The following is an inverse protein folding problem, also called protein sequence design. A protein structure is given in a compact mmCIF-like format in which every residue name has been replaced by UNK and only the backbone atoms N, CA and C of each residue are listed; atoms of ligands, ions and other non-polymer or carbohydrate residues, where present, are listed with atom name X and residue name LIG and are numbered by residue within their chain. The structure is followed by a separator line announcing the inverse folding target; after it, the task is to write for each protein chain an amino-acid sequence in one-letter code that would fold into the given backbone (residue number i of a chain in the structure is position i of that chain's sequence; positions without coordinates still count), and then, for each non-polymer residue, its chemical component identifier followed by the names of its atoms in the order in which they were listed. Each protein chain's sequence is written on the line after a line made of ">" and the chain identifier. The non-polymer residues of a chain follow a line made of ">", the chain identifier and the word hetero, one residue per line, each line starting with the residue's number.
data_IF_461078284992
#
_entry.id   IF_461078284992
#
_cell.length_a   1.000
_cell.length_b   1.000
_cell.length_c   1.000
_cell.angle_alpha   90.00
_cell.angle_beta   90.00
_cell.angle_gamma   90.00
#
_symmetry.space_group_name_H-M   'P 1'
#
loop_
_entity.id
_entity.type
_entity.pdbx_description
1 polymer ?
#
# COMPACT_ATOMS: atom_id res chain seq x y z
N UNK A 1 -5.50 -18.06 6.61
CA UNK A 1 -4.94 -17.25 8.26
C UNK A 1 -4.70 -16.23 8.27
N UNK A 2 -3.45 -15.85 7.22
CA UNK A 2 -2.64 -14.44 7.15
C UNK A 2 -3.30 -13.25 7.00
N UNK A 3 -4.56 -13.48 5.83
CA UNK A 3 -5.09 -12.74 5.27
C UNK A 3 -6.36 -12.15 6.67
N UNK A 4 -6.69 -12.64 7.73
CA UNK A 4 -7.61 -12.42 8.74
C UNK A 4 -6.77 -11.68 9.95
N UNK A 5 -5.43 -11.74 9.91
CA UNK A 5 -4.45 -11.25 10.80
C UNK A 5 -4.10 -9.43 10.03
N UNK A 6 -3.82 -9.72 8.87
CA UNK A 6 -3.42 -8.82 7.89
C UNK A 6 -4.81 -7.95 8.25
N UNK A 7 -6.00 -7.61 7.75
CA UNK A 7 -7.48 -7.35 7.97
C UNK A 7 -7.57 -6.72 9.29
N UNK A 8 -7.69 -7.39 11.04
CA UNK A 8 -7.56 -6.93 11.63
C UNK A 8 -6.73 -5.96 12.24
N UNK A 9 -5.24 -6.09 11.51
CA UNK A 9 -4.18 -5.03 12.13
C UNK A 9 -4.64 -3.89 11.10
N UNK A 10 -5.25 -4.03 9.77
CA UNK A 10 -5.80 -2.78 9.32
C UNK A 10 -6.89 -2.10 9.91
N UNK A 11 -7.87 -2.88 10.47
CA UNK A 11 -8.77 -1.99 11.34
C UNK A 11 -8.27 -1.48 12.42
N UNK A 12 -7.50 -2.19 13.33
CA UNK A 12 -6.67 -1.57 14.31
C UNK A 12 -6.13 -0.45 13.93
N UNK A 13 -5.18 -0.21 12.81
CA UNK A 13 -4.57 1.07 12.58
C UNK A 13 -5.16 1.74 12.39
N UNK A 14 -6.06 1.94 11.62
CA UNK A 14 -7.12 2.79 11.39
C UNK A 14 -8.21 3.20 12.54
N UNK A 15 -8.30 2.02 13.40
CA UNK A 15 -9.34 2.80 14.51
C UNK A 15 -7.83 3.76 15.18
N UNK A 16 -6.45 3.46 15.56
CA UNK A 16 -5.79 3.70 15.92
C UNK A 16 -5.56 5.40 15.48
N UNK A 17 -5.20 5.45 14.05
CA UNK A 17 -5.21 6.72 13.56
C UNK A 17 -6.06 7.83 13.32
N UNK A 18 -7.68 7.69 13.14
CA UNK A 18 -8.90 8.32 13.88
C UNK A 18 -8.89 8.44 15.58
N UNK A 19 -8.67 7.45 16.09
CA UNK A 19 -8.20 8.22 17.79
C UNK A 19 -6.81 9.17 17.98
N UNK A 20 -6.09 9.20 17.45
CA UNK A 20 -4.87 10.04 17.64
C UNK A 20 -5.58 11.50 16.84
N UNK A 21 -5.87 11.41 15.72
CA UNK A 21 -6.57 12.41 14.82
C UNK A 21 -7.58 13.56 16.04
N UNK A 22 -8.35 12.35 16.32
CA UNK A 22 -9.36 13.00 16.94
C UNK A 22 -8.59 13.85 18.69
N UNK A 23 -7.71 12.91 19.05
CA UNK A 23 -7.33 13.81 20.29
C UNK A 23 -6.31 14.99 19.94
N UNK A 24 -5.74 14.82 18.91
CA UNK A 24 -4.54 16.24 18.30
C UNK A 24 -5.19 16.96 18.07
N UNK A 25 -6.60 17.24 17.59
CA UNK A 25 -8.12 18.18 17.73
C UNK A 25 -8.45 18.36 18.69
N UNK A 26 -8.48 17.75 19.83
CA UNK A 26 -9.11 18.43 21.19
C UNK A 26 -8.09 18.87 21.86
N UNK A 27 -6.89 18.01 21.99
CA UNK A 27 -5.91 18.33 23.11
C UNK A 27 -4.99 19.22 23.19
N UNK A 28 -4.84 19.74 21.81
CA UNK A 28 -3.72 20.35 21.57
C UNK A 28 -3.57 21.70 22.15
N UNK A 29 -3.77 21.87 22.94
CA UNK A 29 -3.60 23.10 23.46
C UNK A 29 -2.34 24.30 22.79
N UNK A 30 -1.83 23.70 22.11
CA UNK A 30 -0.84 24.85 21.61
C UNK A 30 -0.64 24.72 19.78
N UNK A 31 -1.60 24.76 19.27
CA UNK A 31 -2.08 24.65 17.70
C UNK A 31 -1.36 25.70 17.33
N UNK A 32 -1.31 27.08 18.19
CA UNK A 32 -0.30 28.38 17.14
C UNK A 32 1.20 28.02 17.16
N UNK A 33 1.72 27.65 17.88
CA UNK A 33 3.01 27.62 18.02
C UNK A 33 3.62 26.25 16.98
N UNK A 34 2.50 25.30 16.65
CA UNK A 34 2.53 24.34 15.98
C UNK A 34 2.57 24.09 14.63
N UNK A 35 1.38 25.00 14.38
CA UNK A 35 1.01 25.48 12.72
C UNK A 35 1.18 26.56 12.18
N UNK A 36 1.80 26.85 11.48
CA UNK A 36 2.32 27.85 10.56
C UNK A 36 0.98 29.02 10.65
N UNK A 37 0.35 28.31 9.30
CA UNK A 37 -0.86 28.96 8.99
C UNK A 37 -1.93 29.59 9.68
N UNK A 38 -1.75 28.52 10.85
CA UNK A 38 -2.98 29.16 11.99
C UNK A 38 -2.17 30.17 12.80
N UNK A 39 -1.41 30.35 12.94
CA UNK A 39 -0.60 31.99 13.12
C UNK A 39 -0.83 32.85 12.33
N UNK A 40 -0.29 32.58 11.58
CA UNK A 40 -0.51 33.87 10.42
C UNK A 40 -2.06 34.33 10.32
N UNK A 41 -3.23 33.45 10.17
CA UNK A 41 -4.40 33.41 10.12
C UNK A 41 -4.90 34.84 11.47
N UNK A 42 -4.46 33.98 12.35
CA UNK A 42 -5.10 35.05 13.63
C UNK A 42 -4.19 36.36 14.07
N UNK A 43 -2.67 36.27 13.42
CA UNK A 43 -2.13 37.89 13.62
C UNK A 43 -2.47 38.44 13.03
N UNK A 44 -2.92 38.22 11.14
CA UNK A 44 -3.39 39.39 10.07
C UNK A 44 -5.01 39.18 9.73
N UNK A 45 -6.09 38.01 10.64
CA UNK A 45 -7.25 38.58 10.26
C UNK A 45 -7.72 37.31 11.20
N UNK A 46 -8.04 37.92 12.77
CA UNK A 46 -8.27 37.79 13.85
C UNK A 46 -10.00 37.37 13.91
N UNK A 47 -10.53 38.49 13.28
CA UNK A 47 -12.03 37.99 12.81
C UNK A 47 -12.26 36.47 12.62
N UNK A 48 -11.55 35.91 12.01
CA UNK A 48 -11.79 33.84 10.89
C UNK A 48 -11.21 33.15 11.84
N UNK A 49 -9.95 33.91 12.63
CA UNK A 49 -8.89 32.59 12.68
C UNK A 49 -9.81 31.87 13.66
N UNK A 50 -10.62 31.57 14.51
CA UNK A 50 -11.41 30.43 15.04
C UNK A 50 -12.00 29.44 14.14
N UNK A 51 -12.47 29.84 12.82
CA UNK A 51 -13.21 29.35 12.13
C UNK A 51 -12.00 28.56 10.87
N UNK A 52 -10.89 29.26 10.53
CA UNK A 52 -10.14 28.97 9.76
C UNK A 52 -9.11 27.38 10.83
N UNK A 53 -8.57 27.96 12.05
CA UNK A 53 -8.30 27.19 13.00
C UNK A 53 -8.95 25.80 12.90
N UNK A 54 -10.00 25.43 12.96
CA UNK A 54 -11.09 24.25 13.14
C UNK A 54 -10.91 23.73 11.57
N UNK A 55 -11.08 24.35 10.86
CA UNK A 55 -11.36 23.98 9.56
C UNK A 55 -9.72 23.15 9.06
N UNK A 56 -8.76 24.00 9.34
CA UNK A 56 -7.70 23.22 8.97
C UNK A 56 -7.09 22.18 10.19
N UNK A 57 -7.34 22.24 11.53
CA UNK A 57 -6.99 20.57 11.90
C UNK A 57 -8.18 19.94 11.21
N UNK A 58 -9.29 19.91 10.93
CA UNK A 58 -9.89 18.84 10.85
C UNK A 58 -9.41 18.42 9.15
N UNK A 59 -9.04 19.04 8.17
CA UNK A 59 -8.66 18.58 7.48
C UNK A 59 -7.12 18.11 7.46
N UNK A 60 -6.35 18.80 8.48
CA UNK A 60 -5.37 17.93 9.18
C UNK A 60 -5.30 16.50 9.19
N UNK A 61 -6.05 16.55 10.35
CA UNK A 61 -6.82 15.10 10.67
C UNK A 61 -6.96 14.39 9.41
N UNK A 62 -8.08 14.57 8.96
CA UNK A 62 -8.16 13.97 7.61
C UNK A 62 -7.19 13.66 7.07
N UNK A 63 -6.25 14.21 6.74
CA UNK A 63 -5.28 14.14 5.87
C UNK A 63 -4.57 13.09 6.22
N UNK A 64 -4.13 13.27 7.87
CA UNK A 64 -3.20 12.25 8.38
C UNK A 64 -3.66 10.65 8.17
N UNK A 65 -5.41 11.02 8.86
CA UNK A 65 -5.78 9.30 8.57
C UNK A 65 -5.54 8.78 6.81
N UNK A 66 -5.92 9.94 6.43
CA UNK A 66 -6.53 9.26 4.69
C UNK A 66 -5.42 8.83 4.48
N UNK A 67 -3.87 9.56 4.36
CA UNK A 67 -2.75 9.56 3.80
C UNK A 67 -1.85 8.28 4.30
N UNK A 68 -1.94 8.28 6.05
CA UNK A 68 -1.13 6.80 6.78
C UNK A 68 -2.21 5.38 6.15
N UNK A 69 -2.70 5.75 6.07
CA UNK A 69 -3.19 4.17 5.82
C UNK A 69 -3.35 3.46 4.41
N UNK A 70 -3.42 4.15 3.53
CA UNK A 70 -3.05 3.86 2.22
C UNK A 70 -1.74 2.93 2.59
N UNK A 71 -0.64 3.82 2.72
CA UNK A 71 0.83 3.41 2.82
C UNK A 71 0.97 1.81 3.77
N UNK A 72 0.30 1.76 4.92
CA UNK A 72 0.26 0.20 5.37
C UNK A 72 -0.33 -0.46 4.63
N UNK A 73 -1.20 -0.25 3.72
CA UNK A 73 -1.93 -1.61 2.74
C UNK A 73 -0.52 -1.50 2.19
N UNK A 74 0.07 -0.33 1.44
CA UNK A 74 0.98 -0.84 0.14
C UNK A 74 1.78 -1.76 0.99
N UNK A 75 2.24 -1.24 2.05
CA UNK A 75 3.71 -2.22 2.43
C UNK A 75 3.10 -3.84 2.37
N UNK A 76 2.10 -4.07 3.22
CA UNK A 76 1.69 -4.93 3.70
C UNK A 76 1.03 -6.17 2.21
N UNK A 77 0.74 -5.36 1.08
CA UNK A 77 0.37 -6.01 -0.38
C UNK A 77 1.92 -6.57 -0.62
N UNK A 78 2.77 -5.66 -1.26
CA UNK A 78 4.41 -5.56 -1.47
C UNK A 78 4.61 -6.92 -0.91
N UNK A 79 4.62 -7.00 0.42
CA UNK A 79 5.16 -7.85 1.61
C UNK A 79 4.86 -9.78 1.04
N UNK A 80 3.41 -9.29 1.35
CA UNK A 80 2.31 -10.64 0.47
C UNK A 80 2.82 -10.72 -0.60
N UNK A 81 3.17 -9.81 -1.75
CA UNK A 81 3.39 -10.68 -3.01
C UNK A 81 4.95 -10.64 -3.07
N UNK A 82 5.97 -10.20 -2.44
CA UNK A 82 7.19 -11.05 -2.35
C UNK A 82 7.44 -11.82 -1.91
N UNK A 83 6.49 -12.41 -0.64
CA UNK A 83 6.30 -13.87 -0.01
C UNK A 83 5.85 -15.09 -1.36
N UNK A 84 5.05 -14.67 -1.59
CA UNK A 84 4.38 -15.40 -2.83
C UNK A 84 5.80 -15.67 -4.42
N UNK A 85 6.09 -14.78 -4.67
CA UNK A 85 6.88 -15.03 -5.65
C UNK A 85 8.02 -15.74 -4.71
N UNK A 86 8.82 -15.72 -3.74
CA UNK A 86 9.80 -16.34 -3.59
C UNK A 86 9.20 -17.85 -3.04
N UNK A 87 8.38 -18.16 -2.91
CA UNK A 87 7.23 -19.61 -2.85
C UNK A 87 7.39 -20.10 -4.04
N UNK A 88 7.22 -19.57 -5.33
CA UNK A 88 7.40 -19.82 -6.35
C UNK A 88 8.86 -20.54 -7.03
N UNK A 89 9.04 -19.20 -6.68
CA UNK A 89 10.98 -19.23 -7.56
C UNK A 89 11.60 -21.01 -6.48
N UNK A 90 10.94 -20.96 -5.10
CA UNK A 90 11.61 -22.17 -4.29
C UNK A 90 11.12 -23.21 -4.77
N UNK A 91 9.60 -23.53 -5.13
CA UNK A 91 9.64 -24.29 -6.01
C UNK A 91 10.04 -24.56 -7.27
N UNK A 92 10.28 -23.97 -8.32
CA UNK A 92 11.18 -24.26 -9.34
C UNK A 92 12.70 -24.51 -8.87
N UNK A 93 13.00 -24.28 -8.06
CA UNK A 93 14.13 -24.80 -7.80
C UNK A 93 14.34 -26.19 -7.21
N UNK A 94 13.08 -26.21 -6.32
CA UNK A 94 13.19 -28.13 -5.74
C UNK A 94 12.81 -28.90 -7.03
N UNK A 95 11.58 -28.50 -8.25
CA UNK A 95 11.29 -29.30 -9.34
C UNK A 95 13.02 -29.29 -10.45
N UNK A 96 14.27 -28.41 -10.11
CA UNK A 96 15.09 -28.47 -10.83
C UNK A 96 15.83 -29.45 -9.89
N UNK A 97 16.09 -29.26 -9.24
CA UNK A 97 16.94 -30.12 -8.25
C UNK A 97 16.36 -31.74 -7.86
N UNK A 98 14.99 -31.95 -7.80
CA UNK A 98 14.91 -32.81 -7.53
C UNK A 98 14.56 -34.49 -9.12
N UNK A 99 15.14 -33.45 -10.12
CA UNK A 99 15.58 -33.74 -11.32
C UNK A 99 14.26 -34.13 -11.92
N UNK A 100 13.29 -33.77 -11.56
CA UNK A 100 11.93 -33.94 -12.26
C UNK A 100 12.02 -33.03 -13.75
N UNK A 101 12.34 -31.91 -13.33
CA UNK A 101 12.71 -31.51 -15.08
C UNK A 101 13.63 -32.08 -15.62
N UNK A 102 14.65 -33.52 -15.56
CA UNK A 102 15.12 -34.12 -16.54
C UNK A 102 14.55 -35.30 -16.95
N UNK A 103 13.44 -34.91 -17.13
CA UNK A 103 12.21 -35.66 -17.90
C UNK A 103 10.97 -34.62 -18.46
N UNK A 104 10.90 -33.54 -18.06
CA UNK A 104 9.87 -32.56 -17.82
C UNK A 104 10.53 -31.48 -18.99
N UNK A 105 11.50 -31.16 -19.28
CA UNK A 105 11.88 -30.52 -20.48
C UNK A 105 12.30 -31.49 -21.61
N UNK A 106 10.32 -32.05 -22.17
CA UNK A 106 10.87 -32.57 -23.36
C UNK A 106 11.31 -31.37 -24.43
N UNK A 107 12.29 -31.35 -25.54
CA UNK A 107 12.47 -30.32 -26.60
C UNK A 107 11.37 -30.25 -26.79
N UNK A 108 10.08 -31.10 -26.76
CA UNK A 108 8.42 -30.67 -27.08
C UNK A 108 8.11 -29.53 -26.42
N UNK A 109 8.12 -28.94 -25.28
CA UNK A 109 7.47 -27.95 -24.60
C UNK A 109 7.82 -26.72 -25.31
N UNK A 110 9.18 -26.31 -25.67
CA UNK A 110 9.70 -25.13 -26.55
C UNK A 110 9.17 -25.43 -28.34
N UNK A 111 8.86 -26.52 -28.79
CA UNK A 111 7.92 -26.67 -29.91
C UNK A 111 6.34 -26.38 -29.84
N UNK A 112 6.34 -26.71 -28.48
CA UNK A 112 4.44 -26.59 -28.55
C UNK A 112 3.88 -25.34 -28.85
N UNK A 113 3.36 -24.73 -29.88
CA UNK A 113 3.21 -23.67 -30.22
C UNK A 113 2.02 -23.25 -29.12
N UNK A 114 1.31 -23.79 -28.79
CA UNK A 114 -0.14 -23.51 -27.94
C UNK A 114 0.29 -22.96 -27.02
N UNK A 115 1.43 -23.51 -25.82
CA UNK A 115 2.21 -23.46 -24.87
C UNK A 115 3.02 -22.06 -24.84
N UNK A 116 3.38 -21.99 -26.06
CA UNK A 116 4.56 -20.94 -26.09
C UNK A 116 3.58 -19.54 -26.05
N UNK A 117 2.60 -19.90 -27.07
CA UNK A 117 1.52 -18.36 -26.82
C UNK A 117 1.00 -18.12 -25.53
N UNK A 118 0.72 -19.22 -24.72
CA UNK A 118 -0.19 -19.15 -23.90
C UNK A 118 1.12 -18.54 -22.74
N UNK A 119 2.17 -18.56 -22.98
CA UNK A 119 2.87 -17.86 -21.95
C UNK A 119 3.43 -16.54 -22.86
N UNK A 120 3.71 -16.32 -23.75
CA UNK A 120 3.51 -14.90 -24.99
C UNK A 120 2.43 -14.37 -24.18
N UNK A 121 1.18 -14.43 -24.07
CA UNK A 121 -0.21 -13.38 -23.88
C UNK A 121 0.13 -13.28 -22.71
N UNK A 122 0.92 -14.26 -21.20
CA UNK A 122 0.44 -14.13 -20.35
C UNK A 122 1.51 -12.97 -19.72
N UNK A 123 2.81 -12.96 -20.20
CA UNK A 123 4.05 -12.50 -20.65
C UNK A 123 3.76 -10.76 -20.79
N UNK A 124 3.11 -10.25 -21.50
CA UNK A 124 2.61 -9.22 -22.55
C UNK A 124 1.50 -8.72 -21.81
N UNK A 125 0.74 -9.57 -21.02
CA UNK A 125 -0.03 -8.74 -20.19
C UNK A 125 0.30 -8.74 -18.96
N UNK A 126 1.14 -9.46 -18.44
CA UNK A 126 2.43 -8.76 -17.07
C UNK A 126 2.69 -7.09 -16.99
N UNK A 127 3.39 -7.45 -18.50
CA UNK A 127 4.30 -6.18 -18.82
C UNK A 127 3.31 -4.72 -18.98
N UNK A 128 1.94 -5.03 -19.96
CA UNK A 128 0.50 -4.03 -19.83
C UNK A 128 0.15 -3.58 -18.63
N UNK A 129 0.02 -4.51 -17.52
CA UNK A 129 -0.54 -4.12 -16.10
C UNK A 129 0.64 -3.17 -15.47
N UNK A 130 1.78 -4.14 -15.52
CA UNK A 130 2.87 -3.35 -15.25
C UNK A 130 3.13 -1.66 -15.86
N UNK A 131 2.98 -1.54 -16.71
CA UNK A 131 3.39 -0.06 -17.67
C UNK A 131 1.96 0.57 -16.87
N UNK A 132 0.99 0.10 -17.08
CA UNK A 132 -0.69 0.57 -16.43
C UNK A 132 -0.07 1.33 -14.80
N UNK A 133 0.23 0.56 -14.17
CA UNK A 133 0.71 0.97 -12.89
C UNK A 133 1.92 1.75 -12.67
N UNK A 134 2.59 2.20 -13.48
CA UNK A 134 3.70 3.17 -13.49
C UNK A 134 3.41 4.39 -14.60
N UNK A 135 2.11 4.72 -15.08
CA UNK A 135 1.29 5.49 -15.50
C UNK A 135 0.19 6.25 -14.89
#
# INVERSE_FOLDING_TARGET
>A
MEMKIVSIFTIINTTVAMAVGFAVLIFNRYDYTTFLPIKYFVDYHPEYSGIFANIYKGSFTFAVTFLMTPHAYQVVYYTQHFKYQFWMLIDLIDDIMRGEISHILPSRLIEDHEYQQQIKLNLIGFVKRHQELLM
#
